data_IF_613473891652
#
_entry.id   IF_613473891652
#
_cell.length_a   1.000
_cell.length_b   1.000
_cell.length_c   1.000
_cell.angle_alpha   90.00
_cell.angle_beta   90.00
_cell.angle_gamma   90.00
#
_symmetry.space_group_name_H-M   'P 1'
#
loop_
_entity.id
_entity.type
_entity.pdbx_description
1 polymer ?
#
# COMPACT_ATOMS: atom_id res chain seq x y z
N UNK A 1 16.57 23.67 -2.06
CA UNK A 1 16.97 23.95 -3.29
C UNK A 1 16.23 24.14 -4.07
N UNK A 2 15.72 24.58 -4.99
CA UNK A 2 14.72 24.62 -6.22
C UNK A 2 15.39 23.55 -7.13
N UNK A 3 14.35 22.47 -7.23
CA UNK A 3 14.80 21.12 -8.41
C UNK A 3 14.68 22.05 -9.83
N UNK A 4 16.08 21.58 -10.91
CA UNK A 4 15.82 22.08 -12.23
C UNK A 4 14.95 20.51 -12.49
N UNK A 5 14.20 21.65 -13.17
CA UNK A 5 12.83 20.70 -14.13
C UNK A 5 12.99 20.78 -14.84
N UNK A 6 13.32 19.27 -15.60
CA UNK A 6 13.98 19.52 -17.30
C UNK A 6 12.62 19.15 -18.30
N UNK A 7 12.93 19.61 -19.29
CA UNK A 7 11.68 18.67 -20.02
C UNK A 7 12.43 17.73 -21.01
N UNK A 8 11.35 17.11 -21.69
CA UNK A 8 11.13 16.00 -22.69
C UNK A 8 12.06 16.87 -23.85
N UNK A 9 12.28 17.95 -23.84
CA UNK A 9 12.27 18.84 -25.39
C UNK A 9 13.93 19.29 -25.25
N UNK A 10 13.97 19.57 -24.09
CA UNK A 10 15.47 19.97 -23.42
C UNK A 10 16.17 18.48 -23.93
N UNK A 11 15.89 17.49 -23.25
CA UNK A 11 16.52 16.54 -23.26
C UNK A 11 16.95 16.45 -25.04
N UNK A 12 16.11 16.02 -25.99
CA UNK A 12 16.51 16.06 -27.15
C UNK A 12 17.11 16.65 -28.09
N UNK A 13 17.04 17.83 -27.35
CA UNK A 13 18.16 18.85 -28.03
C UNK A 13 19.36 19.04 -26.88
N UNK A 14 19.50 18.80 -26.16
CA UNK A 14 21.08 18.25 -25.95
C UNK A 14 21.40 16.97 -26.31
N UNK A 15 20.71 16.20 -26.51
CA UNK A 15 21.21 14.90 -26.89
C UNK A 15 21.64 15.15 -28.60
N UNK A 16 20.59 15.85 -29.10
CA UNK A 16 21.81 16.53 -30.40
C UNK A 16 22.64 17.51 -30.79
N UNK A 17 22.76 18.31 -30.08
CA UNK A 17 24.03 18.67 -29.78
C UNK A 17 25.49 17.86 -29.22
N UNK A 18 24.89 16.78 -28.55
CA UNK A 18 25.79 16.07 -28.17
C UNK A 18 26.81 15.40 -29.63
N UNK A 19 26.28 14.88 -30.85
CA UNK A 19 26.14 14.45 -31.82
C UNK A 19 26.52 15.44 -32.71
N UNK A 20 26.58 16.92 -32.63
CA UNK A 20 26.81 17.86 -33.80
C UNK A 20 25.76 18.11 -34.51
N UNK A 21 24.21 17.41 -34.79
CA UNK A 21 23.74 17.54 -35.62
C UNK A 21 23.02 19.04 -35.81
N UNK A 22 22.48 19.63 -34.26
CA UNK A 22 22.85 21.10 -34.18
C UNK A 22 23.52 21.89 -33.44
N UNK A 23 23.81 23.16 -34.04
CA UNK A 23 24.87 24.72 -33.48
C UNK A 23 24.44 24.82 -32.32
N UNK A 24 25.24 25.67 -31.73
CA UNK A 24 24.71 26.22 -30.64
C UNK A 24 24.14 27.29 -30.79
N UNK A 25 22.55 27.31 -29.98
CA UNK A 25 21.76 28.60 -30.44
C UNK A 25 20.86 28.42 -31.60
N UNK A 26 21.03 27.13 -32.24
CA UNK A 26 20.18 26.49 -33.62
C UNK A 26 18.93 26.11 -32.74
N UNK A 27 17.23 25.84 -33.21
CA UNK A 27 16.41 25.36 -32.90
C UNK A 27 16.31 24.46 -33.80
N UNK A 28 15.78 22.79 -33.00
CA UNK A 28 15.61 21.62 -33.79
C UNK A 28 13.99 22.11 -34.65
N UNK A 29 14.21 21.44 -35.81
CA UNK A 29 12.73 21.27 -36.43
C UNK A 29 11.96 20.54 -35.96
N UNK A 30 10.47 20.30 -36.36
CA UNK A 30 9.78 19.78 -36.08
C UNK A 30 9.88 18.19 -35.86
N UNK A 31 10.54 17.72 -37.20
CA UNK A 31 10.60 16.33 -37.27
C UNK A 31 12.08 15.66 -36.45
N UNK A 32 12.68 16.48 -36.15
CA UNK A 32 14.06 16.52 -35.59
C UNK A 32 13.68 15.93 -34.24
N UNK A 33 12.43 16.83 -33.48
CA UNK A 33 11.65 16.56 -32.11
C UNK A 33 10.62 15.40 -32.12
N UNK A 34 9.82 15.09 -33.20
CA UNK A 34 9.04 13.69 -33.26
C UNK A 34 10.25 13.00 -33.52
N UNK A 35 10.53 12.90 -34.04
CA UNK A 35 11.91 11.74 -33.96
C UNK A 35 12.72 11.27 -33.01
N UNK A 36 12.98 12.62 -31.87
CA UNK A 36 13.82 12.50 -30.63
C UNK A 36 12.71 11.53 -29.45
N UNK A 37 11.17 12.09 -29.96
CA UNK A 37 10.53 11.50 -28.82
C UNK A 37 9.88 10.48 -29.22
N UNK A 38 10.30 9.73 -30.04
CA UNK A 38 9.65 8.45 -30.45
C UNK A 38 10.81 7.54 -30.23
N UNK A 39 12.22 7.88 -30.50
CA UNK A 39 13.29 6.83 -30.37
C UNK A 39 13.53 7.00 -28.48
N UNK A 40 13.24 8.07 -27.57
CA UNK A 40 13.32 8.54 -26.10
C UNK A 40 11.84 7.85 -25.77
N UNK A 41 10.88 7.24 -26.29
CA UNK A 41 9.70 6.08 -25.84
C UNK A 41 10.46 4.84 -26.01
N UNK A 42 10.81 4.64 -26.88
CA UNK A 42 11.58 3.23 -27.33
C UNK A 42 12.40 3.15 -26.77
N UNK A 43 13.34 4.07 -26.25
CA UNK A 43 14.45 3.47 -25.06
C UNK A 43 13.78 3.50 -23.57
N UNK A 44 12.93 4.24 -23.28
CA UNK A 44 12.20 4.14 -21.94
C UNK A 44 11.06 2.77 -22.02
N UNK A 45 10.72 1.96 -23.13
CA UNK A 45 10.37 0.65 -23.20
C UNK A 45 10.74 -0.21 -23.00
N UNK A 46 12.23 -0.18 -23.54
CA UNK A 46 13.19 -1.00 -23.54
C UNK A 46 13.58 -0.96 -21.64
N UNK A 47 13.81 0.11 -21.47
CA UNK A 47 14.46 0.07 -19.62
C UNK A 47 12.92 -0.26 -18.91
N UNK A 48 12.03 -0.55 -19.29
CA UNK A 48 10.89 -1.23 -18.76
C UNK A 48 10.84 -2.41 -18.33
N UNK A 49 11.47 -2.77 -19.60
CA UNK A 49 11.78 -4.18 -20.24
C UNK A 49 12.43 -4.61 -19.04
N UNK A 50 13.61 -4.26 -18.82
CA UNK A 50 14.83 -4.55 -18.32
C UNK A 50 14.96 -4.15 -16.91
N UNK A 51 15.12 -5.09 -15.60
CA UNK A 51 14.90 -4.42 -14.78
C UNK A 51 16.41 -3.89 -13.96
N UNK A 52 17.06 -3.29 -14.57
CA UNK A 52 18.31 -3.07 -14.53
C UNK A 52 18.41 -1.54 -14.31
N UNK A 53 17.33 -1.04 -15.23
CA UNK A 53 17.08 0.21 -15.50
C UNK A 53 15.96 1.12 -14.90
N UNK A 54 15.07 0.20 -14.56
CA UNK A 54 14.26 1.53 -13.25
C UNK A 54 14.01 0.79 -12.07
N UNK A 55 14.39 2.07 -11.18
CA UNK A 55 14.05 1.94 -9.93
C UNK A 55 12.61 2.59 -9.60
N UNK A 56 11.85 2.56 -10.14
CA UNK A 56 10.50 2.95 -9.50
C UNK A 56 10.08 1.39 -9.47
N UNK A 57 10.10 1.43 -7.78
CA UNK A 57 9.41 0.94 -7.30
C UNK A 57 7.90 1.89 -6.11
N UNK A 58 6.92 1.55 -7.22
CA UNK A 58 5.79 2.54 -6.45
C UNK A 58 5.20 1.48 -5.25
N UNK A 59 4.53 1.92 -4.35
CA UNK A 59 3.68 0.89 -3.52
C UNK A 59 2.35 1.78 -3.16
N UNK A 60 1.71 0.21 -3.78
CA UNK A 60 0.17 0.60 -3.57
C UNK A 60 -0.63 0.05 -2.42
N UNK A 61 -1.53 0.66 -2.16
CA UNK A 61 -2.22 0.15 -0.82
C UNK A 61 -3.47 -0.24 -0.98
N UNK A 62 -3.98 -0.86 -0.97
CA UNK A 62 -5.10 -0.96 -1.27
C UNK A 62 -5.96 -2.44 0.01
N UNK A 63 -7.05 -2.64 0.06
CA UNK A 63 -7.71 -4.30 0.69
C UNK A 63 -8.42 -5.28 0.31
N UNK A 64 -7.96 -6.07 0.40
CA UNK A 64 -8.66 -6.85 0.18
C UNK A 64 -9.83 -6.92 0.42
N UNK A 65 -10.88 -7.87 -0.48
CA UNK A 65 -12.39 -8.13 -0.46
C UNK A 65 -12.69 -9.88 -0.27
N UNK A 66 -13.55 -9.77 0.71
CA UNK A 66 -13.77 -11.08 1.17
C UNK A 66 -14.67 -12.03 -0.12
N UNK A 67 -13.59 -13.04 -0.63
CA UNK A 67 -14.49 -14.14 -1.22
C UNK A 67 -13.70 -13.72 -2.98
N UNK A 68 -12.88 -12.50 -2.50
CA UNK A 68 -12.51 -11.99 -4.04
C UNK A 68 -10.85 -12.38 -4.43
N UNK A 69 -10.52 -13.26 -5.13
CA UNK A 69 -8.91 -13.49 -5.92
C UNK A 69 -8.09 -13.07 -6.45
N UNK A 70 -8.81 -12.34 -7.42
CA UNK A 70 -8.54 -11.88 -8.58
C UNK A 70 -8.41 -10.16 -8.63
N UNK A 71 -7.73 -9.23 -8.33
CA UNK A 71 -7.49 -7.68 -8.59
C UNK A 71 -7.07 -7.11 -9.97
N UNK A 72 -7.42 -6.30 -10.68
CA UNK A 72 -7.53 -5.94 -11.64
C UNK A 72 -6.55 -4.47 -11.50
N UNK A 73 -5.38 -4.43 -12.34
CA UNK A 73 -4.47 -2.81 -11.86
C UNK A 73 -4.18 -2.42 -12.99
N UNK A 74 -4.51 -1.16 -13.59
CA UNK A 74 -4.47 -0.48 -14.44
C UNK A 74 -5.11 1.26 -14.32
N UNK A 75 -4.05 2.20 -14.58
CA UNK A 75 -4.99 3.55 -15.03
C UNK A 75 -5.39 3.99 -16.30
N UNK A 76 -5.36 2.96 -17.44
CA UNK A 76 -5.76 3.10 -18.50
C UNK A 76 -6.96 2.12 -18.99
N UNK A 77 -7.76 1.52 -17.89
CA UNK A 77 -8.61 0.70 -17.99
C UNK A 77 -9.83 1.37 -16.85
N UNK A 78 -11.15 1.56 -16.96
CA UNK A 78 -11.98 2.35 -16.23
C UNK A 78 -12.81 1.08 -15.43
N UNK A 79 -12.71 1.21 -14.28
CA UNK A 79 -13.19 0.26 -13.35
C UNK A 79 -12.50 -0.88 -13.20
N UNK A 80 -11.34 -0.80 -12.93
CA UNK A 80 -10.48 -1.92 -12.39
C UNK A 80 -9.86 -1.51 -10.90
N UNK A 81 -9.84 -2.33 -10.09
CA UNK A 81 -9.74 -2.35 -8.31
C UNK A 81 -8.72 -1.66 -8.33
N UNK A 82 -7.44 -1.52 -8.63
CA UNK A 82 -6.89 -0.81 -8.35
C UNK A 82 -5.91 0.42 -9.30
N UNK A 83 -6.17 1.59 -9.06
CA UNK A 83 -5.75 2.97 -9.96
C UNK A 83 -4.31 2.86 -9.80
N UNK A 84 -3.40 2.51 -10.51
CA UNK A 84 -2.08 2.52 -10.56
C UNK A 84 -1.74 2.00 -11.96
N UNK A 85 -0.47 2.49 -12.50
CA UNK A 85 0.40 2.52 -13.54
C UNK A 85 0.51 0.82 -13.57
N UNK A 86 0.64 0.59 -15.17
CA UNK A 86 0.88 -0.57 -15.58
C UNK A 86 1.83 -1.32 -14.51
N UNK A 87 1.62 -2.26 -13.89
CA UNK A 87 2.66 -3.33 -13.58
C UNK A 87 3.54 -4.07 -14.46
N UNK A 88 4.86 -3.79 -13.86
CA UNK A 88 6.14 -5.19 -14.95
C UNK A 88 6.24 -5.94 -13.84
N UNK A 89 6.59 -5.70 -12.64
CA UNK A 89 6.96 -6.83 -11.76
C UNK A 89 6.80 -6.71 -10.48
N UNK A 90 6.30 -7.77 -9.58
CA UNK A 90 6.17 -7.40 -8.10
C UNK A 90 7.02 -7.99 -6.99
N UNK A 91 7.77 -6.39 -6.84
CA UNK A 91 8.67 -7.18 -6.05
C UNK A 91 8.49 -7.39 -4.22
N UNK A 92 7.62 -7.29 -3.59
CA UNK A 92 7.25 -7.65 -2.38
C UNK A 92 5.93 -7.11 -2.34
N UNK A 93 5.18 -8.05 -1.10
CA UNK A 93 3.94 -8.24 -1.25
C UNK A 93 3.40 -8.51 0.56
N UNK A 94 2.73 -7.65 1.16
CA UNK A 94 2.65 -8.02 2.51
C UNK A 94 0.72 -7.46 2.83
N UNK A 95 0.20 -8.00 4.09
CA UNK A 95 -0.96 -7.81 4.30
C UNK A 95 -0.73 -7.48 5.90
N UNK A 96 -1.87 -6.66 6.37
CA UNK A 96 -1.98 -6.43 7.54
C UNK A 96 -3.15 -6.96 8.24
N UNK A 97 -2.77 -7.81 9.53
CA UNK A 97 -4.03 -8.53 9.84
C UNK A 97 -4.24 -7.71 11.51
N UNK A 98 -5.54 -6.81 10.97
CA UNK A 98 -5.72 -5.94 12.51
C UNK A 98 -5.53 -6.46 13.49
N UNK A 99 -5.02 -6.38 14.60
CA UNK A 99 -4.99 -7.50 15.53
C UNK A 99 -6.47 -6.74 16.31
N UNK A 100 -7.26 -7.70 16.18
CA UNK A 100 -8.04 -7.84 17.35
C UNK A 100 -7.73 -7.25 18.30
N UNK A 101 -8.07 -5.99 19.36
CA UNK A 101 -7.36 -5.66 20.27
C UNK A 101 -7.90 -5.70 21.28
N UNK A 102 -8.05 -7.29 21.55
CA UNK A 102 -8.62 -7.86 22.39
C UNK A 102 -7.17 -8.71 23.23
N UNK A 103 -6.07 -7.92 23.60
CA UNK A 103 -4.85 -8.27 24.55
C UNK A 103 -6.01 -8.90 25.91
N UNK A 104 -6.60 -10.14 25.88
CA UNK A 104 -7.14 -10.21 27.32
C UNK A 104 -5.79 -10.78 28.39
N UNK A 105 -5.45 -9.39 28.75
CA UNK A 105 -4.66 -9.66 29.73
C UNK A 105 -5.59 -7.98 30.86
N UNK A 106 -6.53 -8.37 30.80
CA UNK A 106 -7.56 -7.12 31.22
C UNK A 106 -7.51 -7.45 32.29
N UNK A 107 -6.93 -6.69 33.47
CA UNK A 107 -8.18 -6.18 34.65
C UNK A 107 -9.08 -5.46 34.33
N UNK A 108 -10.78 -6.33 34.58
CA UNK A 108 -11.62 -5.09 34.61
C UNK A 108 -11.61 -3.91 34.91
N UNK A 109 -11.58 -3.03 34.22
CA UNK A 109 -11.76 -1.79 35.38
C UNK A 109 -13.65 -1.86 35.63
N UNK A 110 -13.89 -1.78 36.69
CA UNK A 110 -14.94 -1.40 36.93
C UNK A 110 -15.72 0.01 37.67
N UNK A 111 -16.93 0.43 37.58
CA UNK A 111 -17.30 1.50 38.17
C UNK A 111 -18.74 1.54 38.49
N UNK A 112 -19.37 1.75 39.57
CA UNK A 112 -20.69 1.93 39.81
C UNK A 112 -21.64 3.59 39.17
N UNK A 113 -22.35 3.63 38.47
CA UNK A 113 -23.03 4.53 37.96
C UNK A 113 -23.86 4.89 38.02
N UNK A 114 -24.57 6.12 37.61
CA UNK A 114 -25.94 6.25 37.75
C UNK A 114 -26.21 6.92 35.85
N UNK A 115 -27.51 6.86 35.88
CA UNK A 115 -28.19 6.95 34.04
C UNK A 115 -29.40 8.29 35.29
N UNK A 116 -29.51 9.04 33.71
CA UNK A 116 -30.12 10.00 33.82
C UNK A 116 -30.77 9.47 32.56
N UNK A 117 -32.19 9.91 33.11
CA UNK A 117 -32.95 9.54 31.40
C UNK A 117 -33.18 11.12 30.83
N UNK A 118 -32.74 12.32 31.21
CA UNK A 118 -33.49 13.41 30.74
C UNK A 118 -32.02 13.69 30.05
N UNK A 119 -31.07 13.93 30.05
CA UNK A 119 -29.82 14.18 29.29
C UNK A 119 -29.16 12.40 28.94
N UNK A 120 -29.83 11.57 28.53
CA UNK A 120 -29.19 10.13 27.64
C UNK A 120 -27.65 10.20 28.63
N UNK A 121 -27.36 10.25 29.87
CA UNK A 121 -26.08 10.54 30.08
C UNK A 121 -25.83 9.45 31.16
N UNK A 122 -24.75 8.73 31.60
CA UNK A 122 -24.27 7.86 32.83
C UNK A 122 -23.39 8.57 33.47
N UNK A 123 -23.51 9.00 34.63
CA UNK A 123 -22.02 9.58 35.66
C UNK A 123 -21.47 8.25 36.26
N UNK A 124 -19.94 8.50 36.45
CA UNK A 124 -19.43 7.84 37.21
C UNK A 124 -18.15 8.24 37.80
N UNK A 125 -17.45 7.93 38.42
CA UNK A 125 -16.33 8.53 39.14
C UNK A 125 -15.24 9.00 38.70
N UNK A 126 -14.84 8.54 37.10
CA UNK A 126 -13.45 8.64 36.65
C UNK A 126 -14.36 7.78 35.03
N UNK A 127 -13.91 8.97 33.92
CA UNK A 127 -14.07 8.11 32.55
C UNK A 127 -12.92 8.68 31.42
N UNK A 128 -11.34 8.86 32.42
CA UNK A 128 -10.45 8.29 31.87
C UNK A 128 -10.46 6.94 30.88
N UNK A 129 -11.35 5.78 31.43
CA UNK A 129 -10.63 4.46 31.29
C UNK A 129 -12.08 3.86 29.80
N UNK A 130 -12.85 5.00 29.97
CA UNK A 130 -13.83 4.99 28.53
C UNK A 130 -13.89 6.34 27.60
N UNK A 131 -12.90 6.05 26.58
CA UNK A 131 -12.97 7.40 25.71
C UNK A 131 -13.73 6.61 24.82
N UNK A 132 -14.38 7.66 23.64
CA UNK A 132 -15.32 6.76 22.76
C UNK A 132 -14.81 5.70 21.99
N UNK A 133 -15.93 5.28 21.50
CA UNK A 133 -15.42 3.97 20.79
C UNK A 133 -14.96 2.48 21.67
N UNK A 134 -14.99 2.78 23.21
CA UNK A 134 -14.51 1.61 24.26
C UNK A 134 -15.39 0.85 24.15
N UNK A 135 -16.31 -0.13 24.45
CA UNK A 135 -16.72 -1.53 24.21
C UNK A 135 -16.78 -1.50 26.03
N UNK A 136 -18.29 -1.58 26.77
CA UNK A 136 -18.62 -1.53 27.59
C UNK A 136 -19.65 -2.93 28.04
N UNK A 137 -19.67 -3.39 29.00
CA UNK A 137 -20.66 -4.15 29.74
C UNK A 137 -21.37 -3.47 31.34
N UNK A 138 -22.49 -3.85 31.02
CA UNK A 138 -23.56 -3.09 32.06
C UNK A 138 -23.80 -4.52 32.73
N UNK A 139 -23.82 -4.39 34.51
CA UNK A 139 -24.13 -5.51 35.43
C UNK A 139 -24.88 -4.29 36.53
N UNK A 140 -25.86 -5.03 37.29
CA UNK A 140 -26.48 -4.66 38.03
C UNK A 140 -26.88 -5.66 39.55
N UNK A 141 -27.42 -5.00 40.39
CA UNK A 141 -27.62 -5.76 41.54
C UNK A 141 -29.30 -5.52 41.81
N UNK A 142 -29.31 -3.96 40.74
CA UNK A 142 -30.59 -3.55 41.73
C UNK A 142 -31.23 -3.78 39.79
N UNK A 143 -31.98 -2.59 38.92
CA UNK A 143 -32.13 -2.52 38.06
C UNK A 143 -31.60 -1.81 37.29
N UNK A 144 -31.36 -2.30 35.90
CA UNK A 144 -30.61 -2.09 35.06
C UNK A 144 -31.56 -0.67 33.71
N UNK A 145 -31.21 0.92 33.43
CA UNK A 145 -31.69 1.08 33.04
C UNK A 145 -32.21 0.73 31.41
N UNK A 146 -33.89 1.43 31.24
CA UNK A 146 -34.44 0.88 29.71
C UNK A 146 -33.84 1.84 29.05
N UNK A 147 -33.56 1.35 27.64
CA UNK A 147 -33.64 -0.04 27.11
C UNK A 147 -32.32 -0.99 27.57
N UNK A 148 -31.25 -0.26 28.04
CA UNK A 148 -30.00 -1.19 28.11
C UNK A 148 -30.73 -2.80 28.76
N UNK A 149 -29.39 -3.32 28.60
CA UNK A 149 -29.58 -5.04 28.93
C UNK A 149 -28.45 -5.07 29.56
N UNK A 150 -28.30 -5.88 30.76
CA UNK A 150 -27.19 -6.50 31.14
C UNK A 150 -26.67 -7.81 30.67
N UNK A 151 -25.32 -8.09 30.58
CA UNK A 151 -24.33 -8.47 29.52
C UNK A 151 -23.91 -8.74 28.45
N UNK A 152 -24.74 -7.54 27.91
CA UNK A 152 -24.72 -6.82 26.49
C UNK A 152 -23.85 -5.82 26.59
N UNK A 153 -22.92 -5.77 25.45
CA UNK A 153 -21.98 -4.95 24.89
C UNK A 153 -22.47 -3.94 24.17
N UNK A 154 -21.96 -3.03 24.90
CA UNK A 154 -22.34 -1.27 24.38
C UNK A 154 -21.29 -0.17 24.11
N UNK A 155 -21.04 0.91 23.66
CA UNK A 155 -19.74 1.50 23.53
C UNK A 155 -19.78 2.78 23.62
N UNK A 156 -18.65 3.61 24.46
CA UNK A 156 -19.08 4.54 25.21
C UNK A 156 -18.93 5.76 24.15
N UNK A 157 -19.09 6.78 25.01
CA UNK A 157 -19.45 8.31 23.95
C UNK A 157 -18.85 9.27 25.34
N UNK A 158 -17.65 9.33 25.09
CA UNK A 158 -17.28 10.22 25.95
C UNK A 158 -17.96 11.54 26.00
N UNK A 159 -18.06 12.32 26.93
CA UNK A 159 -18.68 13.66 27.51
C UNK A 159 -18.21 14.44 28.28
N UNK A 160 -17.53 13.98 29.60
CA UNK A 160 -16.87 15.22 30.56
C UNK A 160 -16.03 13.99 31.41
N UNK A 161 -15.10 14.57 32.33
CA UNK A 161 -14.79 13.43 33.06
C UNK A 161 -15.54 13.21 34.08
N UNK A 162 -16.41 13.00 33.96
CA UNK A 162 -17.68 12.20 35.03
C UNK A 162 -18.51 11.51 34.15
N UNK A 163 -18.93 12.29 33.31
CA UNK A 163 -20.06 11.77 32.23
C UNK A 163 -19.84 11.73 31.26
N UNK A 164 -20.39 10.35 30.55
CA UNK A 164 -20.57 9.21 29.69
C UNK A 164 -21.91 8.97 28.75
N UNK A 165 -21.87 8.52 27.49
CA UNK A 165 -23.33 8.52 26.71
C UNK A 165 -22.77 6.57 26.57
N UNK A 166 -24.15 5.79 26.09
CA UNK A 166 -23.70 5.05 25.54
C UNK A 166 -24.75 4.75 24.11
N UNK A 167 -23.72 4.16 23.25
CA UNK A 167 -23.83 3.85 21.57
C UNK A 167 -24.57 2.19 20.98
N UNK A 168 -24.86 1.45 20.54
CA UNK A 168 -25.70 0.16 20.24
C UNK A 168 -23.88 -0.01 19.85
N UNK A 169 -22.78 0.74 18.66
CA UNK A 169 -22.40 -0.02 17.71
C UNK A 169 -21.34 1.21 17.92
N UNK A 170 -20.01 0.71 17.72
CA UNK A 170 -18.78 1.42 18.00
C UNK A 170 -18.90 2.68 16.47
N UNK A 171 -19.31 2.46 15.73
CA UNK A 171 -19.91 3.61 14.53
C UNK A 171 -20.32 4.05 14.56
N UNK A 172 -21.67 3.78 15.83
CA UNK A 172 -22.17 5.44 16.34
C UNK A 172 -21.98 6.15 17.52
N UNK A 173 -21.16 5.58 17.99
CA UNK A 173 -20.07 6.05 19.53
C UNK A 173 -19.26 6.80 18.75
N UNK A 174 -18.55 6.33 17.95
CA UNK A 174 -17.21 7.55 16.97
C UNK A 174 -18.27 8.41 16.48
N UNK A 175 -19.70 8.15 16.28
CA UNK A 175 -20.59 9.90 15.31
C UNK A 175 -21.30 10.40 16.60
N UNK A 176 -20.82 10.29 18.03
CA UNK A 176 -21.55 10.78 19.02
C UNK A 176 -23.17 10.72 19.03
N UNK A 177 -23.48 9.41 18.39
CA UNK A 177 -24.91 8.84 18.23
C UNK A 177 -25.57 8.06 19.71
N UNK A 178 -26.09 8.71 20.95
CA UNK A 178 -25.97 8.01 21.97
C UNK A 178 -27.53 7.21 21.89
N UNK A 179 -27.33 5.97 22.77
CA UNK A 179 -28.58 5.33 22.66
C UNK A 179 -30.27 6.54 23.58
N UNK A 180 -31.10 6.24 23.71
CA UNK A 180 -32.02 6.64 24.07
C UNK A 180 -32.57 6.30 25.92
N UNK A 181 -31.55 7.19 26.96
CA UNK A 181 -32.22 6.31 28.13
C UNK A 181 -33.68 6.52 28.73
N UNK A 182 -34.62 5.78 28.57
CA UNK A 182 -36.05 5.80 29.52
C UNK A 182 -35.91 5.54 30.81
N UNK A 183 -35.12 5.29 31.38
CA UNK A 183 -35.64 5.34 32.61
C UNK A 183 -34.44 5.32 33.85
N UNK A 184 -33.94 5.98 34.69
CA UNK A 184 -32.93 6.11 35.51
C UNK A 184 -32.43 4.73 36.22
N UNK A 185 -32.82 3.79 36.46
CA UNK A 185 -32.46 2.71 36.99
C UNK A 185 -32.41 2.32 38.15
N UNK A 186 -32.54 1.30 39.34
CA UNK A 186 -32.22 1.46 40.34
C UNK A 186 -31.01 1.05 40.66
N UNK A 187 -29.97 1.67 41.41
CA UNK A 187 -28.49 1.38 41.97
C UNK A 187 -28.64 0.06 42.64
N UNK A 188 -27.57 -0.21 43.12
CA UNK A 188 -26.27 0.00 42.17
C UNK A 188 -26.04 -0.73 41.12
N UNK A 189 -25.89 -0.06 39.57
CA UNK A 189 -25.30 -0.56 38.67
C UNK A 189 -23.78 -0.23 38.29
N UNK A 190 -23.27 -1.32 37.50
CA UNK A 190 -22.09 -1.39 37.47
C UNK A 190 -21.13 -1.60 35.94
N UNK A 191 -20.68 -0.27 35.43
CA UNK A 191 -20.49 -0.34 34.26
C UNK A 191 -18.75 -1.02 34.39
N UNK A 192 -18.40 -2.05 33.53
CA UNK A 192 -17.19 -2.66 33.61
C UNK A 192 -16.89 -2.47 31.48
N UNK A 193 -15.44 -2.05 31.69
CA UNK A 193 -14.83 -2.21 30.46
C UNK A 193 -13.44 -3.17 31.19
N UNK A 194 -12.93 -3.60 29.98
CA UNK A 194 -11.70 -4.51 29.74
C UNK A 194 -10.67 -3.69 29.51
N UNK A 195 -9.96 -3.01 30.19
CA UNK A 195 -9.10 -2.51 29.70
C UNK A 195 -7.95 -3.29 29.54
N UNK A 196 -7.74 -3.98 28.10
CA UNK A 196 -6.94 -4.33 27.55
C UNK A 196 -6.13 -2.85 27.49
N UNK A 197 -4.73 -2.66 27.90
CA UNK A 197 -4.36 -1.44 27.45
C UNK A 197 -4.74 -0.91 26.06
N UNK A 198 -5.18 0.11 26.39
CA UNK A 198 -5.33 0.91 24.82
C UNK A 198 -4.24 1.52 24.55
N UNK A 199 -2.98 0.79 24.42
CA UNK A 199 -1.98 0.75 23.89
C UNK A 199 -2.27 1.44 22.65
N UNK A 200 -2.46 2.45 21.72
CA UNK A 200 -2.57 2.81 20.42
C UNK A 200 -1.05 2.48 20.01
N UNK A 201 -0.53 1.24 20.39
CA UNK A 201 -0.03 0.60 19.75
C UNK A 201 -0.38 -0.25 18.56
N UNK A 202 -0.05 0.11 17.49
CA UNK A 202 -0.78 -1.06 16.50
C UNK A 202 -0.41 -2.42 16.56
N UNK A 203 -1.06 -3.12 17.09
CA UNK A 203 -1.37 -4.40 17.50
C UNK A 203 -1.32 -5.11 16.04
N UNK A 204 -1.25 -4.67 14.72
CA UNK A 204 -1.50 -5.39 13.55
C UNK A 204 -0.23 -6.06 13.30
N UNK A 205 -0.30 -7.51 12.66
CA UNK A 205 0.06 -7.99 12.51
C UNK A 205 0.57 -8.41 11.01
N UNK A 206 1.68 -7.52 10.37
CA UNK A 206 2.13 -7.93 8.93
C UNK A 206 2.25 -9.45 8.68
N UNK A 207 2.00 -9.41 7.90
CA UNK A 207 2.25 -11.27 6.91
C UNK A 207 2.59 -10.86 5.44
N UNK A 208 3.63 -11.29 5.31
CA UNK A 208 4.21 -11.52 4.10
C UNK A 208 3.82 -12.41 3.22
N UNK A 209 3.34 -11.95 2.00
CA UNK A 209 2.98 -12.93 0.73
C UNK A 209 4.05 -13.27 -0.08
N UNK A 210 3.82 -14.60 -0.24
CA UNK A 210 4.88 -15.64 -1.07
C UNK A 210 4.55 -15.22 -2.45
N UNK A 211 5.40 -14.20 -3.40
CA UNK A 211 5.19 -14.16 -4.33
C UNK A 211 6.13 -15.32 -5.66
N UNK A 212 4.87 -16.29 -6.15
CA UNK A 212 4.98 -16.89 -7.18
C UNK A 212 4.77 -17.07 -8.37
N UNK A 213 5.32 -18.03 -9.45
CA UNK A 213 5.23 -17.71 -10.53
C UNK A 213 3.39 -18.33 -11.04
N UNK A 214 3.28 -18.52 -12.34
CA UNK A 214 2.33 -18.94 -12.68
C UNK A 214 2.13 -20.30 -12.69
N UNK A 215 3.12 -21.45 -12.97
CA UNK A 215 3.50 -22.74 -12.84
C UNK A 215 3.11 -23.24 -11.24
N UNK A 216 3.71 -22.27 -10.65
CA UNK A 216 4.22 -22.68 -8.90
C UNK A 216 2.08 -22.38 -8.40
N UNK A 217 1.89 -21.27 -9.15
CA UNK A 217 0.38 -21.20 -8.60
C UNK A 217 -0.56 -22.68 -8.97
N UNK A 218 -0.34 -22.72 -10.09
CA UNK A 218 -1.13 -24.03 -10.50
C UNK A 218 -0.95 -25.58 -9.49
N UNK A 219 -0.14 -25.72 -9.49
CA UNK A 219 0.49 -26.74 -8.68
C UNK A 219 -0.08 -26.90 -6.94
N UNK A 220 0.21 -25.51 -6.33
CA UNK A 220 -0.03 -24.88 -4.74
C UNK A 220 -2.24 -24.61 -5.05
N UNK A 221 -2.72 -24.13 -5.68
CA UNK A 221 -4.19 -24.06 -5.69
C UNK A 221 -4.68 -25.74 -6.16
N UNK A 222 -5.28 -26.26 -5.07
CA UNK A 222 -6.28 -27.47 -5.17
C UNK A 222 -7.63 -27.06 -4.75
N UNK A 223 -7.85 -26.04 -4.13
CA UNK A 223 -9.42 -25.88 -4.17
C UNK A 223 -9.79 -24.67 -4.36
N UNK A 224 -9.89 -24.25 -5.35
CA UNK A 224 -10.23 -22.83 -5.70
C UNK A 224 -11.23 -21.92 -5.00
N UNK A 225 -11.96 -22.22 -3.83
CA UNK A 225 -12.88 -21.34 -3.29
C UNK A 225 -12.37 -21.77 -1.79
N UNK A 226 -11.33 -22.19 -1.29
CA UNK A 226 -10.41 -22.03 0.10
C UNK A 226 -10.71 -20.76 0.54
N UNK A 227 -11.53 -20.36 1.25
CA UNK A 227 -11.29 -18.77 2.07
C UNK A 227 -10.46 -19.50 3.49
N UNK A 228 -9.31 -18.19 3.20
CA UNK A 228 -8.44 -18.33 4.53
C UNK A 228 -7.36 -16.71 4.40
N UNK A 229 -7.17 -16.88 5.57
CA UNK A 229 -5.91 -15.77 5.56
C UNK A 229 -4.38 -16.05 3.86
N UNK A 230 -4.74 -15.07 3.02
CA UNK A 230 -3.59 -15.52 1.76
C UNK A 230 -2.02 -15.78 2.30
N UNK A 231 -1.96 -16.08 1.34
CA UNK A 231 -0.30 -16.92 1.71
C UNK A 231 0.31 -16.61 0.63
N UNK A 232 -0.36 -16.64 -0.57
CA UNK A 232 0.73 -16.72 -1.97
C UNK A 232 -0.31 -15.41 -2.80
N UNK A 233 0.76 -14.96 -3.60
CA UNK A 233 0.26 -14.05 -4.30
C UNK A 233 0.97 -14.55 -5.92
N UNK A 234 0.51 -13.83 -7.12
CA UNK A 234 1.22 -14.36 -8.82
C UNK A 234 0.87 -12.90 -9.58
N UNK A 235 1.54 -12.47 -9.99
CA UNK A 235 1.43 -11.24 -11.01
C UNK A 235 1.19 -11.79 -12.37
N UNK A 236 -0.14 -11.95 -13.31
CA UNK A 236 -0.45 -12.22 -14.19
C UNK A 236 -0.47 -10.91 -15.05
N UNK A 237 0.53 -10.78 -15.78
CA UNK A 237 0.48 -9.40 -16.74
C UNK A 237 0.19 -9.36 -18.36
N UNK A 238 -0.62 -8.69 -18.59
CA UNK A 238 -1.30 -8.77 -19.64
C UNK A 238 -1.36 -7.17 -20.43
N UNK A 239 -1.78 -6.88 -21.90
CA UNK A 239 -0.89 -6.05 -22.25
C UNK A 239 -1.56 -4.43 -21.77
N UNK A 240 -2.70 -4.38 -21.70
CA UNK A 240 -3.50 -3.53 -21.40
C UNK A 240 -3.88 -3.29 -19.97
N UNK A 241 -3.77 -4.41 -18.84
CA UNK A 241 -4.14 -4.49 -17.52
C UNK A 241 -2.84 -5.28 -16.71
N UNK A 242 -2.81 -5.86 -15.61
CA UNK A 242 -2.15 -6.31 -14.76
C UNK A 242 -3.06 -6.96 -14.23
N UNK A 243 -3.12 -8.27 -13.41
CA UNK A 243 -4.08 -8.81 -12.32
C UNK A 243 -2.99 -9.58 -11.47
N UNK A 244 -3.30 -9.17 -10.41
CA UNK A 244 -2.91 -9.63 -8.92
C UNK A 244 -3.97 -10.78 -8.56
N UNK A 245 -3.60 -12.03 -8.66
CA UNK A 245 -3.95 -12.90 -7.55
C UNK A 245 -3.65 -13.50 -6.66
N UNK A 246 -4.17 -13.73 -5.35
CA UNK A 246 -4.08 -14.73 -4.03
C UNK A 246 -4.31 -15.96 -3.76
N UNK A 247 -4.02 -16.40 -3.00
CA UNK A 247 -4.55 -18.02 -2.75
C UNK A 247 -3.96 -18.18 -1.41
N UNK A 248 -4.67 -18.65 -0.07
CA UNK A 248 -5.98 -18.83 -0.39
C UNK A 248 -6.84 -17.10 -0.43
N UNK A 249 -8.15 -17.76 -0.95
CA UNK A 249 -8.66 -16.70 -1.15
C UNK A 249 -9.27 -15.83 0.24
N UNK A 250 -9.19 -14.20 0.18
CA UNK A 250 -9.15 -13.74 1.52
C UNK A 250 -10.42 -13.86 2.39
N UNK A 251 -10.23 -14.26 3.41
CA UNK A 251 -11.98 -14.80 4.52
C UNK A 251 -12.22 -13.18 5.17
N UNK A 252 -11.24 -12.40 5.25
CA UNK A 252 -11.76 -11.04 5.67
C UNK A 252 -11.07 -9.57 4.83
N UNK A 253 -11.57 -8.85 5.20
CA UNK A 253 -10.91 -7.76 4.15
C UNK A 253 -9.67 -7.05 5.02
N UNK A 254 -8.51 -8.24 4.68
CA UNK A 254 -7.16 -7.29 5.38
C UNK A 254 -6.82 -6.25 4.22
N UNK A 255 -6.39 -4.71 4.72
CA UNK A 255 -4.86 -4.40 4.05
C UNK A 255 -4.26 -4.64 3.67
N UNK A 256 -3.65 -4.23 2.28
CA UNK A 256 -2.67 -5.07 1.71
C UNK A 256 -1.58 -3.90 0.98
N UNK A 257 -0.60 -3.89 0.93
CA UNK A 257 0.78 -3.18 0.28
C UNK A 257 1.43 -4.49 -0.61
N UNK A 258 1.78 -3.69 -1.83
CA UNK A 258 2.47 -4.17 -2.97
C UNK A 258 3.24 -3.15 -3.46
N UNK A 259 4.46 -3.55 -3.53
CA UNK A 259 6.15 -3.04 -3.73
C UNK A 259 5.59 -3.28 -5.14
N UNK A 260 5.46 -2.67 -6.32
CA UNK A 260 5.37 -3.01 -7.17
C UNK A 260 6.48 -2.30 -8.62
N UNK A 261 7.29 -2.95 -9.88
CA UNK A 261 8.07 -2.07 -10.50
C UNK A 261 6.54 -1.59 -11.89
N UNK A 262 6.64 -0.44 -12.39
CA UNK A 262 5.50 0.40 -12.69
C UNK A 262 6.16 0.57 -14.57
N UNK A 263 5.35 0.55 -15.24
CA UNK A 263 6.16 0.95 -16.81
C UNK A 263 6.24 2.11 -16.31
N UNK A 264 7.19 3.42 -17.26
CA UNK A 264 7.45 4.30 -17.39
C UNK A 264 6.03 4.76 -18.58
N UNK A 265 5.10 5.47 -18.02
CA UNK A 265 4.17 6.13 -19.29
C UNK A 265 4.92 6.40 -20.39
N UNK A 266 4.10 6.38 -21.58
CA UNK A 266 5.11 7.18 -22.98
C UNK A 266 5.10 8.95 -22.53
N UNK A 267 6.15 9.78 -23.33
CA UNK A 267 6.11 10.95 -22.61
C UNK A 267 5.97 11.84 -24.12
N UNK A 268 5.29 13.15 -23.66
CA UNK A 268 4.83 13.73 -24.72
C UNK A 268 6.09 14.77 -24.71
N UNK A 269 5.80 16.17 -25.63
CA UNK A 269 6.90 17.47 -26.07
C UNK A 269 7.38 17.83 -24.89
N UNK A 270 6.37 18.29 -24.10
CA UNK A 270 6.56 19.23 -23.31
C UNK A 270 5.98 18.55 -21.52
N UNK A 271 6.24 17.08 -21.72
CA UNK A 271 6.40 16.86 -20.72
C UNK A 271 8.12 16.66 -19.78
N UNK A 272 7.14 16.85 -18.90
CA UNK A 272 8.47 16.86 -17.21
C UNK A 272 9.09 15.43 -17.19
N UNK A 273 10.39 15.47 -17.21
CA UNK A 273 11.29 14.72 -16.36
C UNK A 273 11.12 14.53 -14.94
N UNK A 274 10.45 15.68 -14.19
CA UNK A 274 10.44 15.34 -12.73
C UNK A 274 10.21 14.21 -12.35
N UNK A 275 9.69 13.06 -12.32
CA UNK A 275 9.54 12.05 -12.23
C UNK A 275 11.17 11.37 -12.06
N UNK A 276 11.54 11.45 -13.03
CA UNK A 276 13.22 10.36 -12.77
C UNK A 276 13.32 11.40 -12.19
N UNK A 277 14.87 10.23 -11.15
CA UNK A 277 15.66 11.09 -10.25
C UNK A 277 16.60 11.57 -11.27
N UNK A 278 17.17 12.82 -10.69
CA UNK A 278 18.08 13.59 -11.23
C UNK A 278 19.21 13.08 -12.43
N UNK A 279 19.93 11.88 -12.01
CA UNK A 279 21.21 11.09 -12.19
C UNK A 279 20.50 10.39 -13.79
N UNK A 280 19.38 10.27 -13.77
CA UNK A 280 18.66 9.51 -15.35
C UNK A 280 19.05 10.32 -16.16
N UNK A 281 18.97 11.62 -15.92
CA UNK A 281 18.81 12.74 -17.15
C UNK A 281 20.39 12.58 -17.90
N UNK A 282 21.53 12.61 -17.40
CA UNK A 282 22.41 12.52 -17.73
C UNK A 282 22.52 11.13 -18.70
N UNK A 283 22.41 9.76 -18.13
CA UNK A 283 22.31 8.71 -19.03
C UNK A 283 21.24 8.91 -20.43
N UNK A 284 19.71 9.53 -19.97
CA UNK A 284 19.29 9.21 -20.75
C UNK A 284 19.63 10.03 -22.37
N UNK A 285 20.37 11.77 -21.72
CA UNK A 285 21.07 12.34 -22.69
C UNK A 285 22.31 11.87 -23.98
N UNK A 286 22.80 10.67 -23.25
CA UNK A 286 24.21 10.05 -24.01
C UNK A 286 23.01 8.76 -24.94
N UNK A 287 22.20 7.74 -24.17
CA UNK A 287 21.55 6.95 -24.90
C UNK A 287 21.10 7.09 -25.79
N UNK A 288 20.50 8.49 -25.72
CA UNK A 288 19.02 9.05 -26.73
C UNK A 288 20.15 9.44 -28.43
N UNK A 289 21.30 10.11 -27.73
CA UNK A 289 22.57 10.88 -28.76
C UNK A 289 23.43 9.17 -29.25
N UNK A 290 23.48 8.42 -28.94
CA UNK A 290 23.49 6.92 -29.50
C UNK A 290 22.77 6.82 -30.34
N UNK A 291 21.10 6.71 -29.88
CA UNK A 291 20.64 6.53 -31.10
C UNK A 291 20.22 7.12 -31.66
N UNK A 292 20.73 8.65 -32.04
CA UNK A 292 20.08 9.29 -33.14
C UNK A 292 21.31 9.16 -34.06
N UNK A 293 22.99 8.66 -33.54
CA UNK A 293 23.42 8.09 -34.95
C UNK A 293 22.72 7.17 -35.52
N UNK A 294 21.79 6.59 -35.59
CA UNK A 294 21.51 5.16 -36.13
C UNK A 294 20.59 6.11 -37.53
N UNK A 295 20.29 7.63 -37.64
CA UNK A 295 18.91 8.36 -38.10
C UNK A 295 20.37 9.56 -38.79
N UNK A 296 20.84 9.85 -37.75
CA UNK A 296 21.79 10.73 -38.56
C UNK A 296 23.36 10.42 -38.77
N UNK A 297 23.80 9.53 -39.97
CA UNK A 297 24.94 8.80 -40.03
C UNK A 297 26.05 10.32 -39.98
N UNK A 298 25.71 11.73 -40.25
CA UNK A 298 26.86 12.87 -40.08
C UNK A 298 26.99 12.96 -38.79
N UNK A 299 26.47 12.41 -37.78
CA UNK A 299 26.74 12.79 -36.29
C UNK A 299 28.42 12.38 -35.66
N UNK A 300 28.86 13.02 -35.30
CA UNK A 300 30.41 13.20 -34.43
C UNK A 300 29.59 12.18 -33.04
N UNK A 301 30.75 11.40 -32.89
CA UNK A 301 30.70 9.99 -31.81
C UNK A 301 31.55 9.84 -30.94
N UNK A 302 32.54 11.17 -30.50
CA UNK A 302 34.20 10.76 -29.99
C UNK A 302 34.03 10.06 -29.06
N UNK A 303 35.23 9.03 -29.00
CA UNK A 303 35.62 7.92 -27.52
C UNK A 303 34.68 8.89 -26.46
N UNK A 304 35.23 10.01 -25.77
CA UNK A 304 34.96 10.44 -24.84
C UNK A 304 33.38 10.36 -24.52
N UNK A 305 32.52 10.23 -25.43
CA UNK A 305 31.24 10.38 -25.37
C UNK A 305 30.57 9.19 -25.11
N UNK A 306 31.62 7.81 -25.85
CA UNK A 306 31.36 6.23 -25.42
C UNK A 306 31.76 6.37 -23.68
N UNK A 307 33.03 6.56 -23.21
CA UNK A 307 33.43 6.87 -22.40
C UNK A 307 32.61 7.07 -20.89
N UNK A 308 32.16 8.70 -20.81
CA UNK A 308 30.90 8.87 -20.84
C UNK A 308 29.77 8.39 -20.43
N UNK A 309 29.19 7.82 -21.50
CA UNK A 309 28.03 6.81 -21.50
C UNK A 309 28.13 5.61 -20.96
N UNK A 310 29.35 5.06 -20.93
CA UNK A 310 29.50 3.66 -19.91
C UNK A 310 29.67 4.15 -18.24
N UNK A 311 30.02 5.07 -18.10
CA UNK A 311 30.48 5.69 -16.61
C UNK A 311 28.79 5.62 -15.92
N UNK A 312 27.92 6.71 -16.64
CA UNK A 312 26.71 6.94 -16.01
C UNK A 312 25.84 5.37 -16.32
N UNK A 313 25.83 4.54 -17.55
CA UNK A 313 25.58 3.08 -17.27
C UNK A 313 25.84 2.44 -16.34
N UNK A 314 26.72 2.73 -15.68
CA UNK A 314 27.32 1.33 -14.42
C UNK A 314 27.12 2.26 -13.26
N UNK A 315 26.91 3.40 -13.05
CA UNK A 315 26.40 4.06 -12.29
C UNK A 315 25.07 4.17 -12.14
N UNK A 316 24.43 4.02 -12.93
CA UNK A 316 23.02 3.74 -12.93
C UNK A 316 22.91 2.37 -12.06
N UNK A 317 23.49 0.79 -13.12
CA UNK A 317 23.35 0.00 -12.76
C UNK A 317 23.81 -0.46 -11.05
N UNK A 318 24.65 -0.01 -10.94
CA UNK A 318 25.38 -0.18 -9.63
C UNK A 318 24.39 0.53 -8.61
N UNK A 319 23.44 1.78 -8.78
CA UNK A 319 22.33 2.44 -8.12
C UNK A 319 21.13 1.44 -7.73
N UNK A 320 21.03 0.63 -9.15
CA UNK A 320 19.83 0.25 -8.87
C UNK A 320 19.69 -1.41 -8.69
N UNK A 321 20.86 -1.84 -8.64
CA UNK A 321 21.58 -3.49 -7.81
C UNK A 321 20.39 -3.11 -6.77
N UNK A 322 19.47 -3.89 -6.56
CA UNK A 322 18.72 -4.31 -5.38
C UNK A 322 19.48 -5.00 -5.01
N UNK A 323 19.49 -4.96 -3.38
CA UNK A 323 20.44 -6.07 -2.63
C UNK A 323 19.63 -7.09 -2.17
N UNK A 324 19.79 -8.34 -3.15
CA UNK A 324 19.61 -9.79 -3.47
C UNK A 324 20.14 -10.28 -2.39
N UNK A 325 20.87 -10.24 -1.71
CA UNK A 325 20.95 -10.96 -0.31
C UNK A 325 19.90 -10.86 0.45
N UNK A 326 19.16 -12.02 0.15
CA UNK A 326 18.66 -12.55 1.01
C UNK A 326 18.94 -13.04 2.50
N UNK A 327 19.02 -12.22 2.73
CA UNK A 327 19.86 -12.38 4.67
C UNK A 327 18.50 -13.43 4.58
N UNK A 328 18.81 -15.36 4.82
CA UNK A 328 17.66 -15.64 5.84
C UNK A 328 17.25 -15.18 7.12
N UNK A 329 16.15 -15.15 6.89
CA UNK A 329 15.58 -14.33 8.19
C UNK A 329 15.99 -15.59 9.38
N UNK A 330 16.39 -15.36 10.07
CA UNK A 330 16.57 -16.25 11.97
C UNK A 330 15.66 -17.11 12.09
N UNK A 331 14.41 -16.74 11.21
CA UNK A 331 13.36 -17.55 11.15
C UNK A 331 13.34 -19.20 10.53
N UNK A 332 14.16 -18.14 9.22
CA UNK A 332 13.88 -19.58 8.57
C UNK A 332 15.33 -20.83 8.34
N UNK A 333 16.23 -20.35 9.35
CA UNK A 333 17.48 -21.31 10.04
C UNK A 333 16.79 -21.59 10.93
N UNK A 334 15.57 -21.58 11.70
CA UNK A 334 15.17 -22.86 13.33
C UNK A 334 14.39 -23.70 12.31
N UNK A 335 15.14 -24.92 13.14
CA UNK A 335 14.42 -26.11 12.48
C UNK A 335 13.44 -26.41 12.61
N UNK A 336 12.26 -25.43 13.47
CA UNK A 336 10.69 -25.56 13.69
C UNK A 336 10.39 -25.71 12.53
N UNK A 337 9.36 -26.93 12.25
CA UNK A 337 8.88 -26.70 11.05
C UNK A 337 7.95 -25.36 10.80
N UNK A 338 7.48 -24.72 10.11
CA UNK A 338 7.24 -23.77 9.24
C UNK A 338 5.75 -24.14 9.76
N UNK A 339 4.93 -23.19 10.80
CA UNK A 339 3.29 -23.33 10.53
C UNK A 339 3.33 -23.36 9.13
N UNK A 340 3.03 -25.26 8.66
CA UNK A 340 2.03 -25.87 7.93
C UNK A 340 0.81 -25.66 8.37
N UNK A 341 -0.42 -25.11 8.66
CA UNK A 341 -2.01 -24.86 9.19
C UNK A 341 -2.09 -26.71 8.92
N UNK A 342 -1.73 -27.50 9.91
CA UNK A 342 -2.01 -28.81 9.26
C UNK A 342 -3.19 -28.99 8.94
N UNK A 343 -2.98 -29.13 7.46
CA UNK A 343 -4.52 -29.23 6.30
C UNK A 343 -4.50 -30.82 6.65
N UNK A 344 -3.75 -31.58 7.04
CA UNK A 344 -3.94 -33.04 7.22
C UNK A 344 -4.26 -33.70 8.82
N UNK A 345 -5.01 -32.97 9.11
CA UNK A 345 -6.38 -34.08 10.06
C UNK A 345 -7.61 -34.07 9.24
N UNK A 346 -8.00 -34.53 9.08
CA UNK A 346 -9.25 -35.19 8.63
C UNK A 346 -9.62 -34.47 7.35
#
# INVERSE_FOLDING_TARGET
MAQIVRTTNELIVNSLYLIGELGVGETPDAFMLKTGLDLLNELLDKFSSDSIYIPFLTTIDHTFIVGKDTYSISDMVLGTDIDADRVVDLTFANYTVPGSGINQQSNPISFNFTADNTSNTITISDTDAFPSGTPVVLSTFGTIPSPLVAGTTYYSIFVNGTTLQLASTEANSLLGIPIDILTDGVPVNVITTYQGSFNTADTSLVYPLRIINKATYWNVVRQTNLLSRPGFIFLNKQATESFVTVYPVPNQPYPFKLQVKCMINSLGNQDTLGELPPYYYGFLKYALARKFLAYYPSGNWPQQNEDEYQDYFNNLKNSNETDLTIRPSVTLTAPEPFYWPNILSY
#
